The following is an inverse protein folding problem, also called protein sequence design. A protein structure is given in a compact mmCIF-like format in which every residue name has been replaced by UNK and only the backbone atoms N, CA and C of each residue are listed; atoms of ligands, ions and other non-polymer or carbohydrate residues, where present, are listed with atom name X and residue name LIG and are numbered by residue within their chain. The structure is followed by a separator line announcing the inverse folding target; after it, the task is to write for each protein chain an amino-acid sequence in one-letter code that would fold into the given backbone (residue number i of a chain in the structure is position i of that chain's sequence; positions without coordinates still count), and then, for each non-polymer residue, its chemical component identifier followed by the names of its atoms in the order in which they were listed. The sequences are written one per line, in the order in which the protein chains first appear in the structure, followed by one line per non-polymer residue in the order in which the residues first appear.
data_IF_598451249157
#
_entry.id   IF_598451249157
#
_cell.length_a   1.000
_cell.length_b   1.000
_cell.length_c   1.000
_cell.angle_alpha   90.00
_cell.angle_beta   90.00
_cell.angle_gamma   90.00
#
_symmetry.space_group_name_H-M   'P 1'
#
loop_
_entity.id
_entity.type
_entity.pdbx_description
1 polymer ?
2 non-polymer ?
3 non-polymer ?
4 non-polymer ?
5 water ?
#
# COMPACT_ATOMS: atom_id res chain seq x y z
N UNK A 7 4.64 9.09 35.21
CA UNK A 7 5.88 8.21 35.15
C UNK A 7 6.60 8.42 33.80
N UNK A 8 6.10 9.38 33.01
CA UNK A 8 6.63 9.69 31.69
C UNK A 8 6.84 11.20 31.57
N UNK A 9 8.05 11.63 31.34
CA UNK A 9 8.26 13.01 31.03
C UNK A 9 8.11 13.26 29.52
N UNK A 10 7.88 14.50 29.14
CA UNK A 10 7.85 14.84 27.73
C UNK A 10 9.13 14.42 27.05
N UNK A 11 10.28 14.75 27.64
CA UNK A 11 11.55 14.40 27.04
C UNK A 11 11.72 12.91 26.85
N UNK A 12 11.28 12.12 27.80
CA UNK A 12 11.39 10.68 27.67
C UNK A 12 10.54 10.15 26.54
N UNK A 13 9.32 10.69 26.43
CA UNK A 13 8.45 10.24 25.35
C UNK A 13 9.01 10.68 24.01
N UNK A 14 9.47 11.91 23.87
CA UNK A 14 9.98 12.38 22.60
C UNK A 14 11.13 11.48 22.09
N UNK A 15 11.97 11.04 23.04
CA UNK A 15 13.10 10.21 22.75
C UNK A 15 12.75 8.84 22.21
N UNK A 16 11.47 8.49 22.21
CA UNK A 16 11.03 7.21 21.65
C UNK A 16 9.96 7.37 20.57
N UNK A 17 9.78 8.57 20.04
CA UNK A 17 8.81 8.83 18.97
C UNK A 17 9.46 8.81 17.61
N UNK A 18 8.78 8.14 16.69
CA UNK A 18 8.98 8.25 15.24
C UNK A 18 7.87 9.13 14.66
N UNK A 19 8.21 10.31 14.23
CA UNK A 19 7.25 11.28 13.69
C UNK A 19 7.08 11.02 12.23
N UNK A 20 5.85 10.77 11.77
CA UNK A 20 5.60 10.02 10.55
C UNK A 20 4.65 10.74 9.63
N UNK A 21 4.92 10.62 8.32
CA UNK A 21 4.02 11.02 7.25
C UNK A 21 4.12 9.99 6.16
N UNK A 22 3.02 9.32 5.85
CA UNK A 22 2.98 8.22 4.89
C UNK A 22 1.82 8.35 3.93
N UNK A 23 1.16 9.47 3.83
CA UNK A 23 0.04 9.59 2.91
C UNK A 23 0.50 9.45 1.49
N UNK A 24 -0.31 8.80 0.62
CA UNK A 24 0.05 8.69 -0.81
C UNK A 24 0.29 10.01 -1.48
N UNK A 25 -0.41 11.07 -1.05
CA UNK A 25 -0.31 12.37 -1.66
C UNK A 25 0.81 13.24 -1.10
N UNK A 26 1.66 12.68 -0.21
CA UNK A 26 2.74 13.47 0.36
C UNK A 26 3.70 13.94 -0.72
N UNK A 27 4.13 15.19 -0.57
CA UNK A 27 5.07 15.81 -1.48
C UNK A 27 6.44 15.99 -0.81
N UNK A 28 7.48 16.33 -1.59
CA UNK A 28 8.74 16.67 -0.95
C UNK A 28 8.64 17.78 0.08
N UNK A 29 7.88 18.82 -0.19
CA UNK A 29 7.75 19.93 0.74
C UNK A 29 7.00 19.50 2.00
N UNK A 30 6.04 18.59 1.88
CA UNK A 30 5.43 18.07 3.07
C UNK A 30 6.44 17.37 3.96
N UNK A 31 7.39 16.66 3.36
CA UNK A 31 8.42 15.97 4.10
C UNK A 31 9.46 16.91 4.72
N UNK A 32 9.83 17.94 3.99
CA UNK A 32 10.70 18.93 4.59
C UNK A 32 10.05 19.56 5.84
N UNK A 33 8.76 19.86 5.75
CA UNK A 33 8.04 20.41 6.92
C UNK A 33 8.02 19.37 8.07
N UNK A 34 7.78 18.10 7.73
CA UNK A 34 7.78 17.03 8.73
C UNK A 34 9.09 16.96 9.47
N UNK A 35 10.20 17.02 8.76
CA UNK A 35 11.51 16.95 9.37
C UNK A 35 11.74 18.14 10.28
N UNK A 36 11.38 19.34 9.85
CA UNK A 36 11.53 20.52 10.71
C UNK A 36 10.74 20.37 11.98
N UNK A 37 9.52 19.87 11.87
CA UNK A 37 8.69 19.64 13.07
C UNK A 37 9.33 18.62 13.97
N UNK A 38 9.82 17.52 13.42
CA UNK A 38 10.48 16.50 14.21
C UNK A 38 11.68 17.06 14.94
N UNK A 39 12.46 17.89 14.28
CA UNK A 39 13.63 18.54 14.87
C UNK A 39 13.18 19.42 16.01
N UNK A 40 12.15 20.25 15.81
CA UNK A 40 11.69 21.17 16.84
C UNK A 40 11.21 20.39 18.07
N UNK A 41 10.55 19.26 17.85
CA UNK A 41 10.02 18.45 18.95
C UNK A 41 11.06 17.60 19.64
N UNK A 42 12.23 17.45 19.04
CA UNK A 42 13.27 16.65 19.65
C UNK A 42 13.00 15.17 19.65
N UNK A 43 12.30 14.64 18.67
CA UNK A 43 11.96 13.24 18.56
C UNK A 43 13.13 12.40 18.07
N UNK A 44 13.00 11.09 18.21
CA UNK A 44 14.02 10.15 17.86
C UNK A 44 14.23 10.01 16.37
N UNK A 45 13.13 9.96 15.61
CA UNK A 45 13.17 9.62 14.19
C UNK A 45 12.06 10.30 13.46
N UNK A 46 12.24 10.42 12.15
CA UNK A 46 11.13 10.59 11.25
C UNK A 46 10.96 9.34 10.40
N UNK A 47 9.72 9.07 9.99
CA UNK A 47 9.41 7.93 9.15
C UNK A 47 8.65 8.39 7.93
N UNK A 48 9.17 7.99 6.74
CA UNK A 48 8.64 8.44 5.47
C UNK A 48 8.64 7.26 4.48
N UNK A 49 8.01 7.50 3.34
CA UNK A 49 7.90 6.52 2.29
C UNK A 49 9.23 6.44 1.51
N UNK A 50 9.49 5.29 0.86
CA UNK A 50 10.76 5.12 0.16
C UNK A 50 11.20 6.19 -0.82
N UNK A 51 10.32 6.72 -1.65
CA UNK A 51 10.78 7.74 -2.60
C UNK A 51 11.07 9.08 -1.95
N UNK A 52 10.75 9.25 -0.68
CA UNK A 52 10.94 10.50 0.03
C UNK A 52 12.07 10.47 1.04
N UNK A 53 12.75 9.33 1.18
CA UNK A 53 13.85 9.19 2.10
C UNK A 53 14.94 10.21 1.83
N UNK A 54 15.31 10.33 0.55
CA UNK A 54 16.43 11.26 0.25
C UNK A 54 16.05 12.71 0.56
N UNK A 55 14.80 13.09 0.38
CA UNK A 55 14.39 14.44 0.78
C UNK A 55 14.54 14.62 2.26
N UNK A 56 14.07 13.64 3.03
CA UNK A 56 14.19 13.73 4.48
C UNK A 56 15.64 13.80 4.92
N UNK A 57 16.47 12.93 4.35
CA UNK A 57 17.88 12.88 4.71
C UNK A 57 18.60 14.17 4.36
N UNK A 58 18.16 14.85 3.31
CA UNK A 58 18.78 16.05 2.86
C UNK A 58 18.56 17.24 3.76
N UNK A 59 17.59 17.20 4.68
CA UNK A 59 17.32 18.29 5.59
C UNK A 59 17.38 17.84 7.03
N UNK A 60 17.59 16.60 7.33
CA UNK A 60 17.57 16.10 8.74
C UNK A 60 18.77 16.64 9.48
N UNK A 61 18.57 17.18 10.67
CA UNK A 61 19.71 17.65 11.47
C UNK A 61 20.45 16.45 12.05
N UNK A 62 21.64 16.76 12.55
CA UNK A 62 22.39 15.77 13.29
C UNK A 62 21.53 15.12 14.38
N UNK A 63 21.66 13.82 14.48
CA UNK A 63 21.04 13.03 15.51
C UNK A 63 19.70 12.42 15.13
N UNK A 64 19.00 12.97 14.14
CA UNK A 64 17.65 12.49 13.80
C UNK A 64 17.75 11.24 12.95
N UNK A 65 17.18 10.13 13.42
CA UNK A 65 17.15 8.90 12.65
C UNK A 65 16.08 9.00 11.56
N UNK A 66 16.30 8.24 10.48
CA UNK A 66 15.35 8.18 9.37
C UNK A 66 14.87 6.76 9.17
N UNK A 67 13.60 6.52 9.32
CA UNK A 67 12.98 5.24 9.09
C UNK A 67 12.23 5.30 7.75
N UNK A 68 12.32 4.25 6.99
CA UNK A 68 11.55 4.07 5.79
C UNK A 68 10.68 2.85 5.88
N UNK A 69 9.49 2.89 5.34
CA UNK A 69 8.65 1.70 5.28
C UNK A 69 9.01 0.85 4.06
N UNK A 70 8.75 -0.44 4.12
CA UNK A 70 8.98 -1.36 3.04
C UNK A 70 7.82 -2.32 2.89
N UNK A 71 7.41 -2.59 1.69
CA UNK A 71 6.27 -3.41 1.45
C UNK A 71 4.97 -2.84 1.96
N UNK A 72 4.85 -1.49 1.99
CA UNK A 72 3.87 -0.81 2.81
C UNK A 72 2.84 -0.09 1.96
N UNK A 73 1.56 -0.09 2.34
CA UNK A 73 1.02 -0.66 3.58
C UNK A 73 0.49 -2.05 3.48
N UNK A 74 0.40 -2.65 2.30
CA UNK A 74 -0.35 -3.88 2.13
C UNK A 74 0.35 -5.11 2.57
N UNK A 75 1.68 -5.14 2.55
CA UNK A 75 2.42 -6.34 2.75
C UNK A 75 2.40 -7.27 1.56
N UNK A 76 1.66 -6.93 0.52
CA UNK A 76 1.43 -7.88 -0.62
C UNK A 76 2.46 -7.58 -1.72
N UNK A 77 3.70 -7.93 -1.43
CA UNK A 77 4.82 -7.78 -2.34
C UNK A 77 5.67 -9.01 -2.14
N UNK A 78 6.30 -9.52 -3.17
CA UNK A 78 7.12 -10.72 -3.00
C UNK A 78 8.41 -10.35 -2.22
N UNK A 79 9.08 -11.32 -1.60
CA UNK A 79 10.23 -11.03 -0.76
C UNK A 79 11.32 -10.27 -1.44
N UNK A 80 11.62 -10.62 -2.70
CA UNK A 80 12.68 -9.96 -3.45
C UNK A 80 12.40 -8.47 -3.60
N UNK A 81 11.15 -8.09 -3.73
CA UNK A 81 10.77 -6.66 -3.86
C UNK A 81 10.88 -5.98 -2.51
N UNK A 82 10.38 -6.57 -1.43
CA UNK A 82 10.52 -5.95 -0.13
C UNK A 82 11.99 -5.71 0.20
N UNK A 83 12.82 -6.71 -0.03
CA UNK A 83 14.23 -6.62 0.30
C UNK A 83 14.92 -5.57 -0.52
N UNK A 84 14.68 -5.53 -1.83
CA UNK A 84 15.31 -4.53 -2.68
C UNK A 84 14.81 -3.13 -2.32
N UNK A 85 13.54 -2.98 -2.01
CA UNK A 85 13.03 -1.68 -1.57
C UNK A 85 13.73 -1.21 -0.32
N UNK A 86 13.91 -2.11 0.64
CA UNK A 86 14.61 -1.78 1.85
C UNK A 86 16.05 -1.36 1.58
N UNK A 87 16.75 -2.11 0.75
CA UNK A 87 18.13 -1.82 0.42
C UNK A 87 18.25 -0.43 -0.21
N UNK A 88 17.39 -0.10 -1.16
CA UNK A 88 17.38 1.20 -1.81
C UNK A 88 17.13 2.30 -0.81
N UNK A 89 16.23 2.09 0.14
CA UNK A 89 15.92 3.13 1.11
C UNK A 89 17.11 3.35 2.00
N UNK A 90 17.82 2.31 2.42
CA UNK A 90 19.04 2.49 3.19
C UNK A 90 20.06 3.28 2.35
N UNK A 91 20.22 2.95 1.07
CA UNK A 91 21.14 3.71 0.19
C UNK A 91 20.79 5.18 0.10
N UNK A 92 19.50 5.50 0.22
CA UNK A 92 18.99 6.88 0.15
C UNK A 92 19.14 7.61 1.46
N UNK A 93 19.50 6.93 2.56
CA UNK A 93 19.68 7.54 3.85
C UNK A 93 18.96 6.96 5.02
N UNK A 94 18.11 5.96 4.83
CA UNK A 94 17.40 5.37 5.99
C UNK A 94 18.35 4.63 6.86
N UNK A 95 18.14 4.72 8.17
CA UNK A 95 18.85 3.91 9.13
C UNK A 95 17.96 2.83 9.78
N UNK A 96 16.68 2.92 9.56
CA UNK A 96 15.72 1.94 10.05
C UNK A 96 14.74 1.65 8.94
N UNK A 97 14.23 0.39 8.92
CA UNK A 97 13.22 -0.04 7.99
C UNK A 97 12.07 -0.64 8.74
N UNK A 98 10.84 -0.20 8.44
CA UNK A 98 9.62 -0.78 9.03
C UNK A 98 8.92 -1.53 7.89
N UNK A 99 9.06 -2.84 7.85
CA UNK A 99 8.49 -3.68 6.83
C UNK A 99 7.13 -4.24 7.22
N UNK A 100 6.26 -4.53 6.27
CA UNK A 100 5.00 -5.14 6.53
C UNK A 100 5.03 -6.60 6.14
N UNK A 101 4.55 -7.50 7.00
CA UNK A 101 4.41 -8.90 6.63
C UNK A 101 3.31 -9.08 5.62
N UNK A 102 3.28 -10.25 4.99
CA UNK A 102 2.15 -10.73 4.25
C UNK A 102 1.15 -11.32 5.24
N UNK A 103 0.17 -10.50 5.58
CA UNK A 103 -0.84 -10.83 6.55
C UNK A 103 -1.63 -12.08 6.17
N UNK A 104 -1.95 -12.19 4.89
CA UNK A 104 -2.68 -13.33 4.37
C UNK A 104 -1.88 -14.59 4.49
N UNK A 105 -0.57 -14.55 4.26
CA UNK A 105 0.28 -15.71 4.50
C UNK A 105 0.18 -16.16 5.96
N UNK A 106 0.22 -15.22 6.91
CA UNK A 106 0.12 -15.56 8.30
C UNK A 106 -1.24 -16.21 8.58
N UNK A 107 -2.31 -15.66 8.04
CA UNK A 107 -3.63 -16.18 8.29
C UNK A 107 -3.87 -17.53 7.65
N UNK A 108 -3.17 -17.81 6.57
CA UNK A 108 -3.21 -19.12 5.91
C UNK A 108 -2.40 -20.14 6.67
N UNK A 109 -1.66 -19.74 7.67
CA UNK A 109 -0.81 -20.69 8.42
C UNK A 109 0.56 -20.89 7.81
N UNK A 110 0.90 -20.08 6.80
CA UNK A 110 2.15 -20.20 6.08
C UNK A 110 3.24 -19.37 6.73
N UNK A 111 3.56 -19.74 7.94
CA UNK A 111 4.54 -19.00 8.69
C UNK A 111 5.96 -19.19 8.15
N UNK A 112 6.19 -20.28 7.42
CA UNK A 112 7.45 -20.42 6.71
C UNK A 112 7.62 -19.29 5.65
N UNK A 113 6.54 -18.95 4.95
CA UNK A 113 6.58 -17.86 3.99
C UNK A 113 6.83 -16.54 4.69
N UNK A 114 6.21 -16.30 5.83
CA UNK A 114 6.44 -15.08 6.62
C UNK A 114 7.90 -15.01 7.06
N UNK A 115 8.43 -16.10 7.55
CA UNK A 115 9.83 -16.15 7.93
C UNK A 115 10.74 -15.85 6.77
N UNK A 116 10.51 -16.47 5.63
CA UNK A 116 11.34 -16.22 4.46
C UNK A 116 11.32 -14.78 4.01
N UNK A 117 10.20 -14.10 4.13
CA UNK A 117 10.06 -12.72 3.78
C UNK A 117 10.88 -11.81 4.69
N UNK A 118 10.74 -12.02 5.99
CA UNK A 118 11.52 -11.23 6.98
C UNK A 118 13.01 -11.48 6.80
N UNK A 119 13.37 -12.74 6.58
CA UNK A 119 14.75 -13.11 6.43
C UNK A 119 15.37 -12.42 5.20
N UNK A 120 14.65 -12.36 4.10
CA UNK A 120 15.15 -11.72 2.89
C UNK A 120 15.43 -10.26 3.15
N UNK A 121 14.50 -9.58 3.81
CA UNK A 121 14.70 -8.14 4.15
C UNK A 121 15.87 -8.01 5.11
N UNK A 122 15.90 -8.84 6.15
CA UNK A 122 16.98 -8.78 7.14
C UNK A 122 18.34 -8.84 6.52
N UNK A 123 18.51 -9.74 5.58
CA UNK A 123 19.80 -9.95 4.92
C UNK A 123 20.17 -8.80 4.01
N UNK A 124 19.18 -8.14 3.42
CA UNK A 124 19.42 -7.00 2.54
C UNK A 124 19.79 -5.74 3.27
N UNK A 125 19.38 -5.59 4.51
CA UNK A 125 19.68 -4.41 5.30
C UNK A 125 20.25 -4.80 6.67
N UNK A 126 21.39 -5.49 6.65
CA UNK A 126 21.92 -6.05 7.87
C UNK A 126 22.28 -5.04 8.92
N UNK A 127 22.70 -3.85 8.50
CA UNK A 127 23.13 -2.82 9.47
C UNK A 127 22.02 -1.91 9.94
N UNK A 128 20.85 -2.00 9.34
CA UNK A 128 19.72 -1.14 9.72
C UNK A 128 19.01 -1.72 10.92
N UNK A 129 18.23 -0.90 11.61
CA UNK A 129 17.24 -1.41 12.54
C UNK A 129 16.03 -1.85 11.77
N UNK A 130 15.65 -3.11 11.91
CA UNK A 130 14.52 -3.68 11.20
C UNK A 130 13.33 -3.86 12.13
N UNK A 131 12.23 -3.21 11.79
CA UNK A 131 10.98 -3.39 12.48
C UNK A 131 10.02 -4.15 11.63
N UNK A 132 9.31 -5.11 12.17
CA UNK A 132 8.36 -5.91 11.44
C UNK A 132 6.95 -5.56 11.88
N UNK A 133 6.17 -4.98 10.97
CA UNK A 133 4.76 -4.68 11.18
C UNK A 133 3.96 -5.93 11.00
N UNK A 134 3.37 -6.38 12.11
CA UNK A 134 2.60 -7.61 12.14
C UNK A 134 1.12 -7.42 11.83
N UNK A 135 0.67 -6.20 11.76
CA UNK A 135 -0.75 -5.87 11.61
C UNK A 135 -1.56 -6.58 12.67
N UNK A 136 -1.27 -6.27 13.92
CA UNK A 136 -1.82 -6.99 15.03
C UNK A 136 -3.32 -6.94 15.11
N UNK A 137 -3.95 -5.83 14.73
CA UNK A 137 -5.41 -5.77 14.81
C UNK A 137 -6.02 -6.79 13.86
N UNK A 138 -5.42 -7.01 12.70
CA UNK A 138 -5.93 -7.99 11.75
C UNK A 138 -5.67 -9.41 12.23
N UNK A 139 -4.49 -9.67 12.75
CA UNK A 139 -4.19 -11.02 13.28
C UNK A 139 -5.17 -11.36 14.41
N UNK A 140 -5.45 -10.42 15.29
CA UNK A 140 -6.38 -10.64 16.37
C UNK A 140 -7.78 -10.81 15.88
N UNK A 141 -8.23 -10.02 14.94
CA UNK A 141 -9.61 -10.07 14.43
C UNK A 141 -9.86 -11.38 13.72
N UNK A 142 -8.94 -11.79 12.86
CA UNK A 142 -9.20 -12.89 11.95
C UNK A 142 -8.73 -14.23 12.50
N UNK A 143 -7.91 -14.25 13.52
CA UNK A 143 -7.41 -15.47 14.11
C UNK A 143 -7.45 -15.46 15.62
N UNK A 144 -6.58 -14.69 16.23
CA UNK A 144 -6.55 -14.55 17.69
C UNK A 144 -5.14 -14.37 18.23
N UNK A 145 -5.03 -14.46 19.56
CA UNK A 145 -3.81 -14.20 20.27
C UNK A 145 -2.71 -15.17 19.91
N UNK A 146 -2.99 -16.48 19.77
CA UNK A 146 -1.85 -17.36 19.44
C UNK A 146 -1.12 -17.01 18.16
N UNK A 147 -1.86 -16.58 17.15
CA UNK A 147 -1.25 -16.22 15.88
C UNK A 147 -0.38 -14.98 16.04
N UNK A 148 -0.85 -14.00 16.80
CA UNK A 148 -0.04 -12.81 17.05
C UNK A 148 1.28 -13.19 17.71
N UNK A 149 1.21 -14.03 18.76
CA UNK A 149 2.43 -14.45 19.44
C UNK A 149 3.34 -15.21 18.48
N UNK A 150 2.75 -16.10 17.67
CA UNK A 150 3.57 -16.87 16.74
C UNK A 150 4.25 -16.02 15.69
N UNK A 151 3.56 -15.02 15.15
CA UNK A 151 4.22 -14.11 14.23
C UNK A 151 5.38 -13.34 14.90
N UNK A 152 5.21 -12.98 16.16
CA UNK A 152 6.30 -12.35 16.87
C UNK A 152 7.49 -13.27 17.03
N UNK A 153 7.22 -14.55 17.33
CA UNK A 153 8.32 -15.55 17.42
C UNK A 153 9.05 -15.66 16.07
N UNK A 154 8.29 -15.64 14.97
CA UNK A 154 8.89 -15.72 13.63
C UNK A 154 9.79 -14.52 13.39
N UNK A 155 9.30 -13.33 13.75
CA UNK A 155 10.09 -12.12 13.55
C UNK A 155 11.38 -12.16 14.35
N UNK A 156 11.27 -12.59 15.62
CA UNK A 156 12.45 -12.76 16.43
C UNK A 156 13.44 -13.70 15.81
N UNK A 157 12.98 -14.86 15.38
CA UNK A 157 13.86 -15.89 14.85
C UNK A 157 14.47 -15.49 13.54
N UNK A 158 13.85 -14.59 12.79
CA UNK A 158 14.39 -14.12 11.52
C UNK A 158 15.31 -12.91 11.68
N UNK A 159 15.55 -12.49 12.92
CA UNK A 159 16.53 -11.47 13.19
C UNK A 159 16.01 -10.05 13.31
N UNK A 160 14.71 -9.84 13.37
CA UNK A 160 14.19 -8.49 13.52
C UNK A 160 14.64 -7.86 14.81
N UNK A 161 14.74 -6.54 14.80
CA UNK A 161 15.04 -5.77 15.98
C UNK A 161 13.81 -5.31 16.79
N UNK A 162 12.70 -5.13 16.07
CA UNK A 162 11.45 -4.71 16.64
C UNK A 162 10.30 -5.49 16.01
N UNK A 163 9.23 -5.65 16.77
CA UNK A 163 7.90 -5.90 16.23
C UNK A 163 7.12 -4.62 16.38
N UNK A 164 6.20 -4.38 15.46
CA UNK A 164 5.40 -3.16 15.38
C UNK A 164 3.97 -3.53 15.14
N UNK A 165 3.04 -2.83 15.80
CA UNK A 165 1.64 -3.23 15.74
C UNK A 165 1.06 -3.06 14.35
N UNK A 166 1.15 -1.89 13.74
CA UNK A 166 0.17 -1.54 12.72
C UNK A 166 0.66 -0.62 11.64
N UNK A 167 0.07 -0.70 10.47
CA UNK A 167 0.33 0.24 9.42
C UNK A 167 -0.40 1.57 9.60
N UNK A 168 -1.53 1.55 10.32
CA UNK A 168 -2.42 2.68 10.31
C UNK A 168 -3.33 2.79 9.11
N UNK A 169 -3.28 1.80 8.25
CA UNK A 169 -4.09 1.76 7.04
C UNK A 169 -5.03 0.61 6.96
N UNK A 170 -5.00 -0.31 7.87
CA UNK A 170 -5.85 -1.50 7.77
C UNK A 170 -7.16 -1.27 8.51
N UNK A 171 -8.30 -1.67 7.93
CA UNK A 171 -9.61 -1.44 8.58
C UNK A 171 -9.78 -2.14 9.92
N UNK A 172 -8.98 -3.15 10.24
CA UNK A 172 -9.09 -3.82 11.53
C UNK A 172 -8.66 -2.89 12.67
N UNK A 173 -7.85 -1.88 12.36
CA UNK A 173 -7.45 -0.88 13.32
C UNK A 173 -5.97 -0.84 13.57
N UNK A 174 -5.62 -0.06 14.58
CA UNK A 174 -4.30 0.25 14.96
C UNK A 174 -3.90 -0.40 16.25
N UNK A 175 -2.96 0.23 16.99
CA UNK A 175 -2.44 -0.35 18.21
C UNK A 175 -3.54 -0.54 19.24
N UNK A 176 -3.46 -1.62 20.00
CA UNK A 176 -4.26 -1.81 21.21
C UNK A 176 -3.36 -2.27 22.30
N UNK A 177 -3.77 -1.98 23.52
CA UNK A 177 -3.10 -2.48 24.72
C UNK A 177 -2.98 -4.01 24.67
N UNK A 178 -4.06 -4.69 24.27
CA UNK A 178 -4.03 -6.15 24.20
C UNK A 178 -2.88 -6.62 23.31
N UNK A 179 -2.77 -6.02 22.11
CA UNK A 179 -1.73 -6.41 21.19
C UNK A 179 -0.37 -6.13 21.76
N UNK A 180 -0.15 -4.94 22.32
CA UNK A 180 1.16 -4.59 22.84
C UNK A 180 1.57 -5.53 23.97
N UNK A 181 0.62 -5.86 24.84
CA UNK A 181 0.93 -6.78 25.95
C UNK A 181 1.35 -8.13 25.43
N UNK A 182 0.67 -8.67 24.42
CA UNK A 182 1.04 -9.96 23.87
C UNK A 182 2.40 -9.91 23.24
N UNK A 183 2.66 -8.87 22.44
CA UNK A 183 3.94 -8.72 21.81
C UNK A 183 5.08 -8.61 22.80
N UNK A 184 4.90 -7.74 23.80
CA UNK A 184 5.89 -7.57 24.84
C UNK A 184 6.17 -8.86 25.60
N UNK A 185 5.10 -9.60 25.92
CA UNK A 185 5.29 -10.89 26.63
C UNK A 185 6.09 -11.84 25.76
N UNK A 186 5.78 -11.86 24.46
CA UNK A 186 6.37 -12.87 23.61
C UNK A 186 7.84 -12.59 23.30
N UNK A 187 8.18 -11.36 22.98
CA UNK A 187 9.53 -11.05 22.50
C UNK A 187 10.13 -9.84 23.13
N UNK A 188 9.49 -9.20 24.10
CA UNK A 188 10.01 -7.94 24.66
C UNK A 188 11.31 -7.98 25.43
N UNK A 189 11.78 -9.15 25.83
CA UNK A 189 13.09 -9.23 26.42
C UNK A 189 14.20 -9.12 25.41
N UNK A 190 13.91 -9.30 24.12
CA UNK A 190 14.93 -9.29 23.06
C UNK A 190 14.68 -8.21 22.01
N UNK A 191 13.42 -7.97 21.65
CA UNK A 191 13.06 -7.08 20.59
C UNK A 191 12.39 -5.86 21.19
N UNK A 192 12.54 -4.73 20.53
CA UNK A 192 11.68 -3.60 20.81
C UNK A 192 10.25 -3.84 20.34
N UNK A 193 9.33 -3.07 20.91
CA UNK A 193 7.94 -3.15 20.56
C UNK A 193 7.45 -1.74 20.20
N UNK A 194 7.09 -1.54 18.94
CA UNK A 194 6.61 -0.22 18.50
C UNK A 194 5.12 -0.24 18.37
N UNK A 195 4.45 0.65 19.09
CA UNK A 195 3.01 0.84 19.00
C UNK A 195 2.77 1.96 18.01
N UNK A 196 1.82 1.70 17.10
CA UNK A 196 1.48 2.62 16.00
C UNK A 196 0.06 2.46 15.57
N UNK A 197 -0.46 3.51 14.96
CA UNK A 197 -1.81 3.51 14.31
C UNK A 197 -2.81 4.00 15.31
N UNK A 198 -3.35 5.18 15.10
CA UNK A 198 -4.40 5.69 15.92
C UNK A 198 -3.99 6.29 17.26
N UNK A 199 -2.72 6.50 17.50
CA UNK A 199 -2.26 7.05 18.79
C UNK A 199 -2.23 8.57 18.69
N UNK A 200 -3.28 9.21 19.21
CA UNK A 200 -3.49 10.67 19.04
C UNK A 200 -3.25 11.46 20.27
N UNK A 201 -3.32 10.86 21.43
CA UNK A 201 -3.26 11.59 22.69
C UNK A 201 -2.19 11.02 23.61
N UNK A 202 -1.77 11.84 24.58
CA UNK A 202 -0.87 11.43 25.62
C UNK A 202 -1.39 10.25 26.40
N UNK A 203 -2.69 10.24 26.69
CA UNK A 203 -3.30 9.15 27.46
C UNK A 203 -3.16 7.84 26.70
N UNK A 204 -3.39 7.88 25.38
CA UNK A 204 -3.24 6.67 24.57
C UNK A 204 -1.80 6.24 24.49
N UNK A 205 -0.89 7.20 24.29
CA UNK A 205 0.52 6.89 24.25
C UNK A 205 1.02 6.26 25.54
N UNK A 206 0.59 6.82 26.68
CA UNK A 206 1.00 6.28 27.96
C UNK A 206 0.46 4.86 28.18
N UNK A 207 -0.75 4.61 27.72
CA UNK A 207 -1.31 3.27 27.82
C UNK A 207 -0.43 2.28 27.05
N UNK A 208 0.01 2.64 25.85
CA UNK A 208 0.85 1.77 25.06
C UNK A 208 2.20 1.54 25.71
N UNK A 209 2.82 2.61 26.22
CA UNK A 209 4.10 2.51 26.93
C UNK A 209 3.95 1.60 28.15
N UNK A 210 2.87 1.77 28.89
CA UNK A 210 2.67 0.95 30.07
C UNK A 210 2.42 -0.51 29.74
N UNK A 211 1.90 -0.80 28.57
CA UNK A 211 1.66 -2.12 28.08
C UNK A 211 2.95 -2.81 27.57
N UNK A 212 4.05 -2.06 27.43
CA UNK A 212 5.28 -2.58 26.96
C UNK A 212 5.86 -2.00 25.71
N UNK A 213 5.26 -1.01 25.09
CA UNK A 213 5.84 -0.38 23.90
C UNK A 213 7.14 0.35 24.32
N UNK A 214 8.14 0.28 23.46
CA UNK A 214 9.40 0.96 23.65
C UNK A 214 9.66 2.03 22.56
N UNK A 215 8.77 2.15 21.58
CA UNK A 215 8.79 3.16 20.53
C UNK A 215 7.35 3.43 20.15
N UNK A 216 7.06 4.67 19.75
CA UNK A 216 5.74 5.04 19.30
C UNK A 216 5.81 5.61 17.90
N UNK A 217 4.92 5.20 17.02
CA UNK A 217 4.76 5.83 15.73
C UNK A 217 3.60 6.75 15.77
N UNK A 218 3.86 8.04 15.55
CA UNK A 218 2.86 9.09 15.66
C UNK A 218 2.87 9.95 14.41
N UNK A 219 1.70 10.40 14.00
CA UNK A 219 1.63 11.45 12.98
C UNK A 219 1.34 12.80 13.58
N UNK A 220 0.66 12.91 14.68
CA UNK A 220 0.39 14.16 15.40
C UNK A 220 1.17 14.22 16.70
N UNK A 221 2.47 14.26 16.56
CA UNK A 221 3.34 14.12 17.68
C UNK A 221 3.28 15.31 18.63
N UNK A 222 3.12 16.53 18.15
CA UNK A 222 3.08 17.68 19.01
C UNK A 222 1.93 17.57 20.00
N UNK A 223 0.75 17.14 19.55
CA UNK A 223 -0.39 17.07 20.46
C UNK A 223 -0.16 15.99 21.52
N UNK A 224 0.48 14.88 21.16
CA UNK A 224 0.81 13.85 22.14
C UNK A 224 1.78 14.41 23.17
N UNK A 225 2.88 15.03 22.72
CA UNK A 225 3.91 15.52 23.60
C UNK A 225 3.38 16.62 24.49
N UNK A 226 2.55 17.52 23.96
CA UNK A 226 1.96 18.62 24.77
C UNK A 226 1.12 18.06 25.88
N UNK A 227 0.52 16.88 25.74
CA UNK A 227 -0.23 16.27 26.84
C UNK A 227 0.63 15.84 28.00
N UNK A 228 1.91 15.59 27.73
CA UNK A 228 2.86 15.25 28.79
C UNK A 228 3.44 16.48 29.48
N UNK A 229 3.46 17.62 28.84
CA UNK A 229 3.91 18.84 29.39
C UNK A 229 4.61 19.71 28.38
N UNK A 230 5.15 20.78 28.89
CA UNK A 230 5.81 21.78 28.07
C UNK A 230 7.18 21.38 27.61
N UNK A 231 7.55 21.93 26.45
CA UNK A 231 8.91 21.80 25.84
C UNK A 231 9.92 22.61 26.63
N UNK B 7 -29.38 -0.54 -22.96
CA UNK B 7 -28.12 -0.28 -23.69
C UNK B 7 -26.93 -1.12 -23.15
N UNK B 8 -27.13 -1.83 -22.03
CA UNK B 8 -26.08 -2.68 -21.47
C UNK B 8 -26.61 -4.05 -21.02
N UNK B 9 -26.26 -5.09 -21.73
CA UNK B 9 -26.63 -6.41 -21.30
C UNK B 9 -25.65 -6.97 -20.27
N UNK B 10 -26.09 -7.94 -19.49
CA UNK B 10 -25.21 -8.58 -18.54
C UNK B 10 -23.97 -9.13 -19.20
N UNK B 11 -24.11 -9.80 -20.37
CA UNK B 11 -22.95 -10.38 -21.03
C UNK B 11 -22.00 -9.33 -21.53
N UNK B 12 -22.51 -8.23 -22.03
CA UNK B 12 -21.64 -7.14 -22.43
C UNK B 12 -20.85 -6.57 -21.28
N UNK B 13 -21.52 -6.34 -20.17
CA UNK B 13 -20.83 -5.80 -18.98
C UNK B 13 -19.82 -6.79 -18.48
N UNK B 14 -20.18 -8.08 -18.36
CA UNK B 14 -19.25 -9.04 -17.82
C UNK B 14 -17.99 -9.07 -18.63
N UNK B 15 -18.11 -8.91 -19.96
CA UNK B 15 -16.95 -8.95 -20.83
C UNK B 15 -15.96 -7.81 -20.65
N UNK B 16 -16.30 -6.81 -19.84
CA UNK B 16 -15.39 -5.72 -19.53
C UNK B 16 -15.13 -5.55 -18.03
N UNK B 17 -15.40 -6.59 -17.27
CA UNK B 17 -15.12 -6.59 -15.82
C UNK B 17 -13.83 -7.28 -15.47
N UNK B 18 -13.06 -6.65 -14.59
CA UNK B 18 -11.93 -7.23 -13.84
C UNK B 18 -12.43 -7.52 -12.43
N UNK B 19 -12.61 -8.76 -12.11
CA UNK B 19 -13.10 -9.21 -10.79
C UNK B 19 -11.93 -9.32 -9.84
N UNK B 20 -12.00 -8.57 -8.74
CA UNK B 20 -10.80 -8.18 -8.00
C UNK B 20 -10.81 -8.54 -6.54
N UNK B 21 -9.68 -8.98 -6.01
CA UNK B 21 -9.47 -9.12 -4.56
C UNK B 21 -8.06 -8.64 -4.26
N UNK B 22 -7.97 -7.63 -3.42
CA UNK B 22 -6.72 -6.99 -3.11
C UNK B 22 -6.53 -6.77 -1.61
N UNK B 23 -7.32 -7.36 -0.77
CA UNK B 23 -7.16 -7.18 0.68
C UNK B 23 -5.82 -7.69 1.16
N UNK B 24 -5.20 -7.00 2.10
CA UNK B 24 -3.94 -7.52 2.69
C UNK B 24 -4.05 -8.92 3.25
N UNK B 25 -5.19 -9.25 3.82
CA UNK B 25 -5.38 -10.53 4.46
C UNK B 25 -5.78 -11.65 3.52
N UNK B 26 -5.78 -11.40 2.21
CA UNK B 26 -6.20 -12.43 1.26
C UNK B 26 -5.27 -13.63 1.30
N UNK B 27 -5.84 -14.81 1.27
CA UNK B 27 -5.13 -16.05 1.28
C UNK B 27 -5.19 -16.74 -0.09
N UNK B 28 -4.39 -17.79 -0.32
CA UNK B 28 -4.54 -18.58 -1.57
C UNK B 28 -5.94 -19.11 -1.79
N UNK B 29 -6.60 -19.57 -0.71
CA UNK B 29 -7.97 -20.08 -0.83
C UNK B 29 -8.93 -19.00 -1.26
N UNK B 30 -8.70 -17.78 -0.78
CA UNK B 30 -9.54 -16.67 -1.22
C UNK B 30 -9.37 -16.41 -2.70
N UNK B 31 -8.17 -16.56 -3.23
CA UNK B 31 -7.88 -16.32 -4.63
C UNK B 31 -8.45 -17.44 -5.49
N UNK B 32 -8.36 -18.70 -5.06
CA UNK B 32 -8.99 -19.75 -5.87
C UNK B 32 -10.50 -19.58 -5.89
N UNK B 33 -11.09 -19.10 -4.78
CA UNK B 33 -12.53 -18.79 -4.76
C UNK B 33 -12.83 -17.61 -5.70
N UNK B 34 -11.96 -16.60 -5.75
CA UNK B 34 -12.15 -15.50 -6.68
C UNK B 34 -12.17 -15.95 -8.11
N UNK B 35 -11.25 -16.85 -8.49
CA UNK B 35 -11.20 -17.35 -9.85
C UNK B 35 -12.47 -18.15 -10.14
N UNK B 36 -12.90 -19.00 -9.21
CA UNK B 36 -14.14 -19.75 -9.45
C UNK B 36 -15.34 -18.82 -9.67
N UNK B 37 -15.43 -17.75 -8.94
CA UNK B 37 -16.49 -16.79 -9.10
C UNK B 37 -16.34 -16.08 -10.45
N UNK B 38 -15.13 -15.62 -10.80
CA UNK B 38 -14.90 -14.93 -12.05
C UNK B 38 -15.32 -15.82 -13.24
N UNK B 39 -14.98 -17.09 -13.18
CA UNK B 39 -15.27 -18.05 -14.28
C UNK B 39 -16.80 -18.23 -14.35
N UNK B 40 -17.46 -18.36 -13.20
CA UNK B 40 -18.91 -18.53 -13.16
C UNK B 40 -19.64 -17.34 -13.70
N UNK B 41 -19.11 -16.14 -13.46
CA UNK B 41 -19.74 -14.94 -13.96
C UNK B 41 -19.39 -14.61 -15.39
N UNK B 42 -18.36 -15.23 -15.94
CA UNK B 42 -17.98 -14.97 -17.31
C UNK B 42 -17.30 -13.64 -17.51
N UNK B 43 -16.55 -13.18 -16.54
CA UNK B 43 -15.89 -11.89 -16.65
C UNK B 43 -14.61 -11.95 -17.47
N UNK B 44 -14.09 -10.78 -17.83
CA UNK B 44 -12.90 -10.69 -18.62
C UNK B 44 -11.65 -11.12 -17.91
N UNK B 45 -11.49 -10.73 -16.64
CA UNK B 45 -10.23 -10.89 -15.94
C UNK B 45 -10.47 -11.03 -14.46
N UNK B 46 -9.48 -11.57 -13.80
CA UNK B 46 -9.33 -11.43 -12.34
C UNK B 46 -8.12 -10.52 -12.08
N UNK B 47 -8.18 -9.78 -10.98
CA UNK B 47 -7.11 -8.95 -10.59
C UNK B 47 -6.72 -9.24 -9.14
N UNK B 48 -5.44 -9.49 -8.91
CA UNK B 48 -4.92 -9.92 -7.63
C UNK B 48 -3.61 -9.24 -7.31
N UNK B 49 -3.16 -9.41 -6.07
CA UNK B 49 -1.92 -8.87 -5.64
C UNK B 49 -0.73 -9.68 -6.15
N UNK B 50 0.45 -9.06 -6.26
CA UNK B 50 1.61 -9.75 -6.79
C UNK B 50 1.96 -11.13 -6.24
N UNK B 51 1.91 -11.38 -4.92
CA UNK B 51 2.30 -12.66 -4.43
C UNK B 51 1.28 -13.72 -4.69
N UNK B 52 0.09 -13.37 -5.19
CA UNK B 52 -0.99 -14.32 -5.40
C UNK B 52 -1.23 -14.58 -6.88
N UNK B 53 -0.45 -13.97 -7.77
CA UNK B 53 -0.57 -14.20 -9.20
C UNK B 53 -0.40 -15.64 -9.56
N UNK B 54 0.61 -16.28 -9.01
CA UNK B 54 0.87 -17.66 -9.34
C UNK B 54 -0.27 -18.59 -8.96
N UNK B 55 -0.94 -18.31 -7.85
CA UNK B 55 -2.08 -19.08 -7.43
C UNK B 55 -3.19 -18.89 -8.44
N UNK B 56 -3.48 -17.65 -8.83
CA UNK B 56 -4.52 -17.37 -9.83
C UNK B 56 -4.21 -18.02 -11.17
N UNK B 57 -2.95 -17.95 -11.59
CA UNK B 57 -2.54 -18.51 -12.87
C UNK B 57 -2.67 -20.02 -12.90
N UNK B 58 -2.47 -20.64 -11.74
CA UNK B 58 -2.55 -22.09 -11.63
C UNK B 58 -3.93 -22.66 -11.79
N UNK B 59 -4.96 -21.86 -11.57
CA UNK B 59 -6.34 -22.32 -11.63
C UNK B 59 -7.19 -21.64 -12.70
N UNK B 60 -6.74 -20.56 -13.28
CA UNK B 60 -7.56 -19.81 -14.21
C UNK B 60 -7.76 -20.59 -15.49
N UNK B 61 -8.98 -20.63 -16.00
CA UNK B 61 -9.17 -21.23 -17.32
C UNK B 61 -8.62 -20.34 -18.42
N UNK B 62 -8.38 -20.92 -19.62
CA UNK B 62 -7.82 -20.14 -20.73
C UNK B 62 -8.97 -19.18 -21.05
N UNK B 63 -8.67 -18.00 -21.48
CA UNK B 63 -9.85 -17.14 -21.68
C UNK B 63 -10.24 -16.25 -20.50
N UNK B 64 -9.74 -16.53 -19.30
CA UNK B 64 -9.81 -15.57 -18.17
C UNK B 64 -8.44 -14.93 -18.05
N UNK B 65 -8.37 -13.63 -18.27
CA UNK B 65 -7.13 -12.89 -18.17
C UNK B 65 -6.75 -12.69 -16.67
N UNK B 66 -5.46 -12.53 -16.40
CA UNK B 66 -4.95 -12.25 -15.07
C UNK B 66 -4.26 -10.91 -15.03
N UNK B 67 -4.76 -9.99 -14.19
CA UNK B 67 -4.17 -8.72 -13.96
C UNK B 67 -3.55 -8.73 -12.56
N UNK B 68 -2.42 -8.03 -12.43
CA UNK B 68 -1.78 -7.80 -11.15
C UNK B 68 -1.62 -6.32 -10.94
N UNK B 69 -1.64 -5.87 -9.71
CA UNK B 69 -1.32 -4.50 -9.34
C UNK B 69 0.17 -4.34 -9.06
N UNK B 70 0.70 -3.16 -9.35
CA UNK B 70 2.12 -2.82 -9.09
C UNK B 70 2.18 -1.46 -8.37
N UNK B 71 3.05 -1.38 -7.38
CA UNK B 71 3.18 -0.16 -6.60
C UNK B 71 1.96 0.15 -5.77
N UNK B 72 1.22 -0.85 -5.38
CA UNK B 72 -0.18 -0.68 -4.95
C UNK B 72 -0.35 -0.95 -3.47
N UNK B 73 -1.21 -0.20 -2.74
CA UNK B 73 -2.05 0.89 -3.22
C UNK B 73 -1.45 2.26 -3.17
N UNK B 74 -0.32 2.44 -2.53
CA UNK B 74 0.10 3.80 -2.20
C UNK B 74 0.70 4.55 -3.37
N UNK B 75 1.33 3.90 -4.32
CA UNK B 75 2.13 4.55 -5.32
C UNK B 75 3.49 5.01 -4.83
N UNK B 76 3.79 4.82 -3.55
CA UNK B 76 5.02 5.35 -2.92
C UNK B 76 6.10 4.31 -2.92
N UNK B 77 6.61 4.09 -4.14
CA UNK B 77 7.68 3.11 -4.39
C UNK B 77 8.52 3.76 -5.46
N UNK B 78 9.81 3.56 -5.45
CA UNK B 78 10.62 4.14 -6.49
C UNK B 78 10.34 3.44 -7.84
N UNK B 79 10.63 4.13 -8.96
CA UNK B 79 10.28 3.53 -10.28
C UNK B 79 10.81 2.13 -10.51
N UNK B 80 12.06 1.91 -10.13
CA UNK B 80 12.68 0.62 -10.35
C UNK B 80 12.02 -0.49 -9.60
N UNK B 81 11.45 -0.19 -8.45
CA UNK B 81 10.69 -1.18 -7.67
C UNK B 81 9.36 -1.47 -8.36
N UNK B 82 8.63 -0.44 -8.79
CA UNK B 82 7.41 -0.69 -9.53
C UNK B 82 7.65 -1.52 -10.76
N UNK B 83 8.71 -1.19 -11.47
CA UNK B 83 9.03 -1.90 -12.71
C UNK B 83 9.39 -3.34 -12.46
N UNK B 84 10.21 -3.61 -11.45
CA UNK B 84 10.56 -4.98 -11.14
C UNK B 84 9.32 -5.74 -10.64
N UNK B 85 8.50 -5.12 -9.81
CA UNK B 85 7.28 -5.78 -9.36
C UNK B 85 6.41 -6.20 -10.54
N UNK B 86 6.26 -5.31 -11.51
CA UNK B 86 5.50 -5.62 -12.72
C UNK B 86 6.12 -6.80 -13.47
N UNK B 87 7.43 -6.73 -13.68
CA UNK B 87 8.15 -7.82 -14.36
C UNK B 87 7.89 -9.16 -13.69
N UNK B 88 8.00 -9.19 -12.37
CA UNK B 88 7.84 -10.44 -11.66
C UNK B 88 6.42 -10.97 -11.74
N UNK B 89 5.45 -10.08 -11.73
CA UNK B 89 4.05 -10.49 -11.84
C UNK B 89 3.75 -11.05 -13.19
N UNK B 90 4.28 -10.45 -14.26
CA UNK B 90 4.14 -11.02 -15.62
C UNK B 90 4.79 -12.38 -15.67
N UNK B 91 5.98 -12.53 -15.12
CA UNK B 91 6.64 -13.84 -15.13
C UNK B 91 5.78 -14.89 -14.44
N UNK B 92 5.08 -14.52 -13.38
CA UNK B 92 4.24 -15.42 -12.59
C UNK B 92 2.91 -15.72 -13.28
N UNK B 93 2.56 -15.03 -14.35
CA UNK B 93 1.40 -15.31 -15.18
C UNK B 93 0.46 -14.18 -15.46
N UNK B 94 0.71 -12.99 -14.95
CA UNK B 94 -0.15 -11.86 -15.29
C UNK B 94 0.05 -11.45 -16.73
N UNK B 95 -1.01 -11.04 -17.41
CA UNK B 95 -0.90 -10.44 -18.72
C UNK B 95 -1.31 -8.97 -18.74
N UNK B 96 -1.76 -8.44 -17.62
CA UNK B 96 -2.06 -7.04 -17.48
C UNK B 96 -1.47 -6.59 -16.15
N UNK B 97 -1.05 -5.34 -16.09
CA UNK B 97 -0.54 -4.70 -14.90
C UNK B 97 -1.27 -3.41 -14.68
N UNK B 98 -1.77 -3.22 -13.46
CA UNK B 98 -2.41 -1.96 -13.03
C UNK B 98 -1.48 -1.30 -12.01
N UNK B 99 -0.72 -0.32 -12.46
CA UNK B 99 0.28 0.38 -11.60
C UNK B 99 -0.32 1.65 -11.00
N UNK B 100 0.16 2.04 -9.83
CA UNK B 100 -0.26 3.29 -9.20
C UNK B 100 0.82 4.34 -9.40
N UNK B 101 0.45 5.54 -9.85
CA UNK B 101 1.39 6.69 -9.90
C UNK B 101 1.78 7.10 -8.50
N UNK B 102 2.86 7.87 -8.42
CA UNK B 102 3.21 8.63 -7.23
C UNK B 102 2.35 9.88 -7.22
N UNK B 103 1.28 9.84 -6.49
CA UNK B 103 0.27 10.86 -6.43
C UNK B 103 0.90 12.16 -5.94
N UNK B 104 1.79 12.09 -4.97
CA UNK B 104 2.45 13.28 -4.45
C UNK B 104 3.32 13.92 -5.49
N UNK B 105 3.99 13.12 -6.32
CA UNK B 105 4.80 13.70 -7.41
C UNK B 105 3.90 14.51 -8.33
N UNK B 106 2.73 13.97 -8.66
CA UNK B 106 1.79 14.68 -9.50
C UNK B 106 1.31 15.97 -8.84
N UNK B 107 0.96 15.92 -7.56
CA UNK B 107 0.50 17.11 -6.84
C UNK B 107 1.58 18.16 -6.70
N UNK B 108 2.85 17.73 -6.65
CA UNK B 108 3.98 18.66 -6.61
C UNK B 108 4.27 19.28 -7.96
N UNK B 109 3.61 18.85 -8.99
CA UNK B 109 3.83 19.30 -10.36
C UNK B 109 5.02 18.68 -11.02
N UNK B 110 5.50 17.56 -10.49
CA UNK B 110 6.65 16.90 -11.06
C UNK B 110 6.22 15.87 -12.08
N UNK B 111 5.70 16.35 -13.19
CA UNK B 111 5.20 15.47 -14.21
C UNK B 111 6.28 14.74 -14.91
N UNK B 112 7.50 15.28 -14.91
CA UNK B 112 8.64 14.53 -15.46
C UNK B 112 8.90 13.27 -14.62
N UNK B 113 8.75 13.36 -13.30
CA UNK B 113 8.90 12.19 -12.45
C UNK B 113 7.80 11.18 -12.66
N UNK B 114 6.56 11.66 -12.83
CA UNK B 114 5.44 10.76 -13.12
C UNK B 114 5.71 10.02 -14.46
N UNK B 115 6.15 10.76 -15.47
CA UNK B 115 6.49 10.17 -16.75
C UNK B 115 7.55 9.11 -16.62
N UNK B 116 8.60 9.40 -15.86
CA UNK B 116 9.72 8.47 -15.74
C UNK B 116 9.27 7.18 -15.07
N UNK B 117 8.36 7.30 -14.12
CA UNK B 117 7.85 6.17 -13.40
C UNK B 117 7.04 5.25 -14.31
N UNK B 118 6.11 5.83 -15.08
CA UNK B 118 5.32 5.04 -15.99
C UNK B 118 6.20 4.40 -17.06
N UNK B 119 7.15 5.16 -17.57
CA UNK B 119 8.06 4.65 -18.57
C UNK B 119 8.86 3.47 -18.07
N UNK B 120 9.33 3.51 -16.81
CA UNK B 120 10.10 2.40 -16.25
C UNK B 120 9.27 1.11 -16.28
N UNK B 121 8.02 1.22 -15.82
CA UNK B 121 7.15 0.09 -15.78
C UNK B 121 6.85 -0.38 -17.21
N UNK B 122 6.49 0.53 -18.10
CA UNK B 122 6.17 0.19 -19.48
C UNK B 122 7.25 -0.64 -20.12
N UNK B 123 8.50 -0.25 -19.92
CA UNK B 123 9.63 -0.93 -20.54
C UNK B 123 9.94 -2.28 -19.88
N UNK B 124 9.54 -2.47 -18.64
CA UNK B 124 9.75 -3.72 -17.96
C UNK B 124 8.75 -4.78 -18.39
N UNK B 125 7.56 -4.37 -18.86
CA UNK B 125 6.49 -5.27 -19.22
C UNK B 125 5.92 -4.85 -20.58
N UNK B 126 6.77 -4.88 -21.60
CA UNK B 126 6.41 -4.33 -22.88
C UNK B 126 5.30 -5.08 -23.56
N UNK B 127 5.15 -6.36 -23.27
CA UNK B 127 4.09 -7.15 -23.90
C UNK B 127 2.75 -7.18 -23.11
N UNK B 128 2.72 -6.64 -21.93
CA UNK B 128 1.53 -6.66 -21.10
C UNK B 128 0.62 -5.51 -21.45
N UNK B 129 -0.63 -5.59 -21.07
CA UNK B 129 -1.50 -4.41 -21.04
C UNK B 129 -1.22 -3.64 -19.78
N UNK B 130 -0.84 -2.40 -19.92
CA UNK B 130 -0.48 -1.55 -18.78
C UNK B 130 -1.57 -0.50 -18.53
N UNK B 131 -2.12 -0.56 -17.31
CA UNK B 131 -3.09 0.41 -16.84
C UNK B 131 -2.41 1.29 -15.82
N UNK B 132 -2.67 2.58 -15.88
CA UNK B 132 -2.10 3.53 -14.94
C UNK B 132 -3.21 4.09 -14.05
N UNK B 133 -3.12 3.78 -12.75
CA UNK B 133 -4.04 4.31 -11.76
C UNK B 133 -3.60 5.70 -11.41
N UNK B 134 -4.40 6.68 -11.75
CA UNK B 134 -4.08 8.09 -11.50
C UNK B 134 -4.57 8.62 -10.15
N UNK B 135 -5.40 7.84 -9.47
CA UNK B 135 -6.03 8.26 -8.22
C UNK B 135 -6.80 9.54 -8.41
N UNK B 136 -7.74 9.48 -9.33
CA UNK B 136 -8.45 10.67 -9.79
C UNK B 136 -9.14 11.42 -8.68
N UNK B 137 -9.70 10.75 -7.69
CA UNK B 137 -10.43 11.46 -6.66
C UNK B 137 -9.46 12.36 -5.90
N UNK B 138 -8.22 11.89 -5.69
CA UNK B 138 -7.19 12.68 -4.98
C UNK B 138 -6.72 13.82 -5.87
N UNK B 139 -6.48 13.57 -7.14
CA UNK B 139 -6.03 14.65 -8.04
C UNK B 139 -7.08 15.75 -8.12
N UNK B 140 -8.35 15.37 -8.19
CA UNK B 140 -9.42 16.35 -8.26
C UNK B 140 -9.60 17.09 -6.93
N UNK B 141 -9.48 16.40 -5.82
CA UNK B 141 -9.65 17.07 -4.52
C UNK B 141 -8.54 18.03 -4.19
N UNK B 142 -7.29 17.65 -4.45
CA UNK B 142 -6.14 18.42 -4.00
C UNK B 142 -5.61 19.36 -5.03
N UNK B 143 -6.07 19.23 -6.27
CA UNK B 143 -5.62 20.12 -7.36
C UNK B 143 -6.72 20.56 -8.28
N UNK B 144 -7.24 19.65 -9.09
CA UNK B 144 -8.34 19.94 -9.97
C UNK B 144 -8.22 19.22 -11.30
N UNK B 145 -9.15 19.57 -12.18
CA UNK B 145 -9.27 18.96 -13.48
C UNK B 145 -8.03 19.10 -14.33
N UNK B 146 -7.32 20.23 -14.32
CA UNK B 146 -6.15 20.32 -15.22
C UNK B 146 -5.12 19.28 -14.92
N UNK B 147 -4.86 19.03 -13.63
CA UNK B 147 -3.88 18.04 -13.25
C UNK B 147 -4.31 16.65 -13.65
N UNK B 148 -5.59 16.33 -13.46
CA UNK B 148 -6.07 15.02 -13.89
C UNK B 148 -5.84 14.84 -15.40
N UNK B 149 -6.21 15.83 -16.21
CA UNK B 149 -6.03 15.75 -17.64
C UNK B 149 -4.56 15.60 -17.99
N UNK B 150 -3.70 16.41 -17.38
CA UNK B 150 -2.28 16.36 -17.64
C UNK B 150 -1.66 15.03 -17.30
N UNK B 151 -2.05 14.44 -16.16
CA UNK B 151 -1.52 13.11 -15.77
C UNK B 151 -1.96 12.10 -16.84
N UNK B 152 -3.20 12.18 -17.30
CA UNK B 152 -3.62 11.25 -18.35
C UNK B 152 -2.78 11.39 -19.61
N UNK B 153 -2.45 12.62 -20.00
CA UNK B 153 -1.57 12.83 -21.16
C UNK B 153 -0.19 12.26 -20.94
N UNK B 154 0.33 12.40 -19.71
CA UNK B 154 1.61 11.81 -19.37
C UNK B 154 1.57 10.30 -19.55
N UNK B 155 0.52 9.65 -19.04
CA UNK B 155 0.39 8.21 -19.18
C UNK B 155 0.32 7.82 -20.66
N UNK B 156 -0.48 8.51 -21.44
CA UNK B 156 -0.50 8.24 -22.88
C UNK B 156 0.85 8.35 -23.52
N UNK B 157 1.56 9.42 -23.22
CA UNK B 157 2.85 9.65 -23.86
C UNK B 157 3.91 8.69 -23.42
N UNK B 158 3.76 8.05 -22.27
CA UNK B 158 4.67 7.06 -21.73
C UNK B 158 4.30 5.65 -22.19
N UNK B 159 3.25 5.51 -23.00
CA UNK B 159 2.89 4.23 -23.60
C UNK B 159 1.90 3.39 -22.86
N UNK B 160 1.14 3.95 -21.92
CA UNK B 160 0.13 3.17 -21.23
C UNK B 160 -0.98 2.77 -22.16
N UNK B 161 -1.61 1.66 -21.89
CA UNK B 161 -2.76 1.18 -22.62
C UNK B 161 -4.08 1.68 -22.10
N UNK B 162 -4.16 1.90 -20.77
CA UNK B 162 -5.32 2.38 -20.07
C UNK B 162 -4.91 3.41 -19.05
N UNK B 163 -5.82 4.36 -18.80
CA UNK B 163 -5.82 5.10 -17.56
C UNK B 163 -6.94 4.53 -16.66
N UNK B 164 -6.75 4.55 -15.35
CA UNK B 164 -7.66 3.94 -14.40
C UNK B 164 -7.89 4.91 -13.26
N UNK B 165 -9.14 4.97 -12.82
CA UNK B 165 -9.46 5.99 -11.83
C UNK B 165 -8.76 5.81 -10.48
N UNK B 166 -8.86 4.65 -9.87
CA UNK B 166 -8.74 4.59 -8.43
C UNK B 166 -8.22 3.30 -7.88
N UNK B 167 -7.54 3.35 -6.75
CA UNK B 167 -7.14 2.14 -6.08
C UNK B 167 -8.25 1.50 -5.25
N UNK B 168 -9.27 2.26 -4.83
CA UNK B 168 -10.23 1.81 -3.88
C UNK B 168 -9.76 1.87 -2.47
N UNK B 169 -8.56 2.41 -2.23
CA UNK B 169 -7.99 2.52 -0.86
C UNK B 169 -7.72 3.93 -0.43
N UNK B 170 -7.97 4.92 -1.27
CA UNK B 170 -7.62 6.29 -0.88
C UNK B 170 -8.82 6.97 -0.29
N UNK B 171 -8.62 7.74 0.81
CA UNK B 171 -9.79 8.37 1.43
C UNK B 171 -10.50 9.40 0.62
N UNK B 172 -9.90 9.96 -0.43
CA UNK B 172 -10.60 10.88 -1.30
C UNK B 172 -11.71 10.21 -2.09
N UNK B 173 -11.65 8.91 -2.25
CA UNK B 173 -12.69 8.12 -2.88
C UNK B 173 -12.27 7.41 -4.14
N UNK B 174 -13.29 6.93 -4.82
CA UNK B 174 -13.18 6.09 -6.00
C UNK B 174 -13.62 6.78 -7.24
N UNK B 175 -14.08 6.01 -8.22
CA UNK B 175 -14.54 6.53 -9.49
C UNK B 175 -15.64 7.52 -9.32
N UNK B 176 -15.61 8.59 -10.12
CA UNK B 176 -16.76 9.46 -10.27
C UNK B 176 -17.02 9.64 -11.76
N UNK B 177 -18.25 9.96 -12.13
CA UNK B 177 -18.59 10.31 -13.49
C UNK B 177 -17.72 11.45 -13.97
N UNK B 178 -17.54 12.48 -13.15
CA UNK B 178 -16.71 13.63 -13.55
C UNK B 178 -15.31 13.18 -13.96
N UNK B 179 -14.68 12.32 -13.14
CA UNK B 179 -13.33 11.88 -13.45
C UNK B 179 -13.29 11.07 -14.74
N UNK B 180 -14.23 10.14 -14.90
CA UNK B 180 -14.23 9.28 -16.07
C UNK B 180 -14.42 10.15 -17.32
N UNK B 181 -15.31 11.12 -17.28
CA UNK B 181 -15.54 12.00 -18.43
C UNK B 181 -14.27 12.76 -18.80
N UNK B 182 -13.57 13.27 -17.80
CA UNK B 182 -12.33 14.01 -18.05
C UNK B 182 -11.32 13.08 -18.71
N UNK B 183 -11.17 11.89 -18.15
CA UNK B 183 -10.19 10.94 -18.66
C UNK B 183 -10.50 10.52 -20.10
N UNK B 184 -11.76 10.23 -20.34
CA UNK B 184 -12.19 9.78 -21.65
C UNK B 184 -12.02 10.89 -22.68
N UNK B 185 -12.38 12.12 -22.32
CA UNK B 185 -12.23 13.21 -23.26
C UNK B 185 -10.76 13.49 -23.56
N UNK B 186 -9.88 13.27 -22.60
CA UNK B 186 -8.47 13.64 -22.75
C UNK B 186 -7.73 12.60 -23.54
N UNK B 187 -7.92 11.32 -23.27
CA UNK B 187 -7.11 10.27 -23.89
C UNK B 187 -7.92 9.10 -24.43
N UNK B 188 -9.24 9.15 -24.35
CA UNK B 188 -10.08 7.99 -24.75
C UNK B 188 -10.06 7.63 -26.19
N UNK B 189 -9.57 8.48 -27.08
CA UNK B 189 -9.43 8.10 -28.49
C UNK B 189 -8.34 7.09 -28.67
N UNK B 190 -7.34 7.04 -27.75
CA UNK B 190 -6.25 6.13 -27.86
C UNK B 190 -6.07 5.10 -26.73
N UNK B 191 -6.50 5.45 -25.55
CA UNK B 191 -6.32 4.60 -24.35
C UNK B 191 -7.70 4.13 -23.90
N UNK B 192 -7.73 2.93 -23.32
CA UNK B 192 -8.88 2.55 -22.52
C UNK B 192 -8.99 3.32 -21.23
N UNK B 193 -10.18 3.34 -20.67
CA UNK B 193 -10.47 4.04 -19.42
C UNK B 193 -11.11 3.03 -18.48
N UNK B 194 -10.43 2.71 -17.38
CA UNK B 194 -10.97 1.75 -16.41
C UNK B 194 -11.50 2.51 -15.21
N UNK B 195 -12.77 2.34 -14.91
CA UNK B 195 -13.39 2.89 -13.72
C UNK B 195 -13.37 1.88 -12.62
N UNK B 196 -12.96 2.30 -11.44
CA UNK B 196 -12.78 1.43 -10.33
C UNK B 196 -12.96 2.17 -9.01
N UNK B 197 -13.25 1.44 -7.94
CA UNK B 197 -13.31 1.95 -6.61
C UNK B 197 -14.70 2.39 -6.29
N UNK B 198 -15.37 1.66 -5.41
CA UNK B 198 -16.69 2.03 -4.97
C UNK B 198 -17.82 1.75 -5.94
N UNK B 199 -17.58 0.93 -6.97
CA UNK B 199 -18.65 0.65 -7.94
C UNK B 199 -19.39 -0.59 -7.44
N UNK B 200 -20.50 -0.38 -6.77
CA UNK B 200 -21.20 -1.44 -6.06
C UNK B 200 -22.49 -1.91 -6.71
N UNK B 201 -23.07 -1.10 -7.57
CA UNK B 201 -24.36 -1.34 -8.21
C UNK B 201 -24.29 -1.21 -9.71
N UNK B 202 -25.25 -1.84 -10.37
CA UNK B 202 -25.40 -1.70 -11.81
C UNK B 202 -25.63 -0.26 -12.21
N UNK B 203 -26.42 0.48 -11.44
CA UNK B 203 -26.66 1.89 -11.74
C UNK B 203 -25.37 2.69 -11.80
N UNK B 204 -24.49 2.45 -10.84
CA UNK B 204 -23.18 3.11 -10.79
C UNK B 204 -22.33 2.66 -11.95
N UNK B 205 -22.27 1.32 -12.20
CA UNK B 205 -21.46 0.82 -13.31
C UNK B 205 -21.90 1.41 -14.63
N UNK B 206 -23.22 1.46 -14.87
CA UNK B 206 -23.75 2.03 -16.09
C UNK B 206 -23.35 3.50 -16.24
N UNK B 207 -23.41 4.24 -15.16
CA UNK B 207 -23.03 5.64 -15.16
C UNK B 207 -21.58 5.77 -15.63
N UNK B 208 -20.69 4.92 -15.16
CA UNK B 208 -19.29 4.97 -15.51
C UNK B 208 -19.10 4.60 -16.98
N UNK B 209 -19.76 3.55 -17.45
CA UNK B 209 -19.68 3.16 -18.84
C UNK B 209 -20.21 4.29 -19.75
N UNK B 210 -21.29 4.93 -19.36
CA UNK B 210 -21.85 6.03 -20.16
C UNK B 210 -20.95 7.24 -20.20
N UNK B 211 -20.14 7.39 -19.19
CA UNK B 211 -19.14 8.49 -19.08
C UNK B 211 -17.91 8.25 -19.92
N UNK B 212 -17.72 7.02 -20.39
CA UNK B 212 -16.62 6.70 -21.24
C UNK B 212 -15.72 5.55 -20.73
N UNK B 213 -16.05 4.90 -19.61
CA UNK B 213 -15.27 3.76 -19.18
C UNK B 213 -15.42 2.61 -20.15
N UNK B 214 -14.30 1.92 -20.42
CA UNK B 214 -14.26 0.73 -21.26
C UNK B 214 -13.88 -0.57 -20.51
N UNK B 215 -13.62 -0.45 -19.22
CA UNK B 215 -13.33 -1.57 -18.34
C UNK B 215 -13.79 -1.14 -16.97
N UNK B 216 -14.25 -2.10 -16.18
CA UNK B 216 -14.66 -1.86 -14.80
C UNK B 216 -13.84 -2.72 -13.84
N UNK B 217 -13.39 -2.15 -12.75
CA UNK B 217 -12.78 -2.91 -11.70
C UNK B 217 -13.75 -3.05 -10.55
N UNK B 218 -14.19 -4.28 -10.26
CA UNK B 218 -15.21 -4.58 -9.29
C UNK B 218 -14.73 -5.61 -8.31
N UNK B 219 -15.13 -5.47 -7.08
CA UNK B 219 -15.00 -6.56 -6.08
C UNK B 219 -16.28 -7.30 -5.86
N UNK B 220 -17.40 -6.67 -5.98
CA UNK B 220 -18.71 -7.32 -5.84
C UNK B 220 -19.36 -7.48 -7.19
N UNK B 221 -18.73 -8.23 -8.07
CA UNK B 221 -19.17 -8.29 -9.42
C UNK B 221 -20.52 -8.95 -9.59
N UNK B 222 -20.81 -9.94 -8.79
CA UNK B 222 -22.09 -10.61 -8.95
C UNK B 222 -23.26 -9.66 -8.72
N UNK B 223 -23.19 -8.83 -7.67
CA UNK B 223 -24.28 -7.92 -7.40
C UNK B 223 -24.42 -6.91 -8.51
N UNK B 224 -23.33 -6.43 -9.08
CA UNK B 224 -23.38 -5.49 -10.22
C UNK B 224 -24.02 -6.16 -11.40
N UNK B 225 -23.54 -7.36 -11.75
CA UNK B 225 -24.06 -8.05 -12.93
C UNK B 225 -25.54 -8.41 -12.81
N UNK B 226 -25.97 -8.79 -11.60
CA UNK B 226 -27.39 -9.11 -11.33
C UNK B 226 -28.28 -7.90 -11.49
N UNK B 227 -27.70 -6.72 -11.38
CA UNK B 227 -28.41 -5.52 -11.65
C UNK B 227 -28.65 -5.23 -13.08
N UNK B 228 -27.88 -5.90 -13.97
CA UNK B 228 -28.10 -5.85 -15.39
C UNK B 228 -28.96 -6.97 -15.97
N UNK B 229 -29.08 -8.07 -15.26
CA UNK B 229 -30.01 -9.12 -15.64
C UNK B 229 -29.62 -10.42 -15.02
N UNK B 230 -30.44 -11.42 -15.27
CA UNK B 230 -30.25 -12.70 -14.67
C UNK B 230 -29.14 -13.47 -15.37
N UNK B 231 -28.47 -14.32 -14.60
CA UNK B 231 -27.59 -15.36 -15.15
C UNK B 231 -28.44 -16.35 -15.96
X LIG C 1 15.39 -5.37 24.43
X LIG D 1 4.83 2.73 10.99
X LIG D 1 3.42 2.92 11.35
X LIG D 1 2.62 4.08 11.31
X LIG D 1 3.22 5.22 11.08
X LIG D 1 5.49 3.56 9.98
X LIG D 1 1.20 4.07 11.66
X LIG E 1 1.84 -21.68 20.22
X LIG E 1 1.14 -21.62 18.97
X LIG E 1 1.35 -20.67 21.24
X LIG E 1 -0.02 -20.88 21.61
X LIG E 1 1.46 -19.28 20.64
X LIG E 1 2.83 -18.97 20.64
X LIG F 1 -11.48 -15.23 15.26
X LIG F 1 -11.75 -15.16 16.63
X LIG F 1 -12.84 -15.15 14.54
X LIG F 1 -13.54 -16.35 14.84
X LIG F 1 -12.74 -14.89 13.07
X LIG F 1 -14.05 -15.06 12.50
X LIG G 1 -7.68 -1.74 -9.65
X LIG G 1 -8.62 -1.09 -8.81
X LIG G 1 -9.53 -1.64 -7.86
X LIG G 1 -9.76 -2.96 -7.92
X LIG G 1 -7.17 -3.11 -9.41
X LIG G 1 -10.40 -0.82 -7.04
X LIG H 1 -5.31 20.53 -19.11
X LIG H 1 -5.99 20.36 -20.34
X LIG H 1 -4.35 21.72 -19.22
X LIG H 1 -3.51 21.93 -18.09
X LIG H 1 -5.13 23.01 -19.38
X LIG H 1 -5.91 23.24 -18.23
X LIG I 1 -0.52 1.67 -27.59
X LIG I 1 0.85 1.46 -27.32
X LIG I 1 -1.36 2.01 -26.36
X LIG I 1 -2.19 0.86 -26.34
X LIG I 1 -2.28 3.23 -26.58
X LIG I 1 -1.71 4.43 -27.12
#
# INVERSE_FOLDING_TARGET
GPGSMTDHTRAQVAALVDHTLLKPEATPSDVTALVDEAADLGVFAVCVSPPLVSVAAGVAPSGLAIAAVAGFPSGKHVPGIKATEAELAVAAGATEIDMVIDVGAALAGDLDAVSADITAVRKAVRAATLKVIVESAALLEFSGEPLLADVCRVARDAGADFVKTSTGFHPSGGASVQAVEIMARTVGERLGVKASGGIRTAEQAAAMLDAGATRLGLSGSRAVLDGFGSA
GPGSMTDHTRAQVAALVDHTLLKPEATPSDVTALVDEAADLGVFAVCVSPPLVSVAAGVAPSGLAIAAVAGFPSGKHVPGIKATEAELAVAAGATEIDMVIDVGAALAGDLDAVSADITAVRKAVRAATLKVIVESAALLEFSGEPLLADVCRVARDAGADFVKTSTGFHPSGGASVQAVEIMARTVGERLGVKASGGIRTAEQAAAMLDAGATRLGLSGSRAVLDGFGSA
NH4 N
UNL C01 N01 C02 N02 C03 C04
GOL C1 O1 C2 O2 C3 O3
GOL C1 O1 C2 O2 C3 O3
UNL C01 N01 C02 N02 C03 C04
GOL C1 O1 C2 O2 C3 O3
GOL C1 O1 C2 O2 C3 O3
#
